data_IF_730951442166
#
_entry.id   IF_730951442166
#
_cell.length_a   1.000
_cell.length_b   1.000
_cell.length_c   1.000
_cell.angle_alpha   90.00
_cell.angle_beta   90.00
_cell.angle_gamma   90.00
#
_symmetry.space_group_name_H-M   'P 1'
#
loop_
_entity.id
_entity.type
_entity.pdbx_description
1 polymer ?
#
# COMPACT_ATOMS: atom_id res chain seq x y z
N UNK A 1 -21.98 -16.20 -41.14
CA UNK A 1 -21.54 -14.39 -41.14
C UNK A 1 -22.75 -13.97 -40.62
N UNK A 2 -24.17 -14.05 -41.04
CA UNK A 2 -24.91 -13.51 -40.18
C UNK A 2 -25.01 -13.71 -38.87
N UNK A 3 -25.06 -14.67 -37.82
CA UNK A 3 -24.72 -14.83 -36.65
C UNK A 3 -23.89 -13.93 -36.07
N UNK A 4 -22.67 -13.97 -36.73
CA UNK A 4 -21.19 -12.78 -36.12
C UNK A 4 -21.59 -11.94 -36.25
N UNK A 5 -22.44 -11.26 -37.16
CA UNK A 5 -22.80 -9.53 -37.51
C UNK A 5 -23.98 -9.61 -36.38
N UNK A 6 -24.77 -10.60 -35.92
CA UNK A 6 -25.83 -10.05 -34.87
C UNK A 6 -25.32 -10.36 -33.16
N UNK A 7 -24.43 -11.09 -33.17
CA UNK A 7 -23.27 -10.56 -31.78
C UNK A 7 -22.56 -9.70 -31.76
N UNK A 8 -22.04 -9.05 -32.55
CA UNK A 8 -21.36 -7.91 -32.72
C UNK A 8 -22.21 -6.75 -32.51
N UNK A 9 -22.92 -6.39 -33.07
CA UNK A 9 -24.36 -5.48 -32.38
C UNK A 9 -24.51 -5.28 -31.01
N UNK A 10 -25.18 -6.82 -30.64
CA UNK A 10 -25.79 -6.97 -29.29
C UNK A 10 -24.74 -6.53 -28.50
N UNK A 11 -23.34 -6.69 -28.95
CA UNK A 11 -22.17 -6.72 -28.05
C UNK A 11 -21.99 -4.80 -27.89
N UNK A 12 -22.55 -4.00 -29.01
CA UNK A 12 -22.23 -2.73 -29.18
C UNK A 12 -23.35 -1.81 -28.80
N UNK A 13 -24.15 -2.25 -27.98
CA UNK A 13 -25.11 -1.77 -27.53
C UNK A 13 -25.32 -2.08 -25.87
N UNK A 14 -24.59 -2.71 -25.60
CA UNK A 14 -24.30 -2.80 -24.11
C UNK A 14 -23.03 -1.95 -23.68
N UNK A 15 -22.57 -1.21 -24.26
CA UNK A 15 -21.57 0.16 -23.96
C UNK A 15 -22.41 1.39 -23.55
N UNK A 16 -23.24 1.04 -21.94
CA UNK A 16 -24.15 1.67 -21.26
C UNK A 16 -23.12 2.99 -20.86
N UNK A 17 -23.56 4.26 -21.39
CA UNK A 17 -22.96 5.56 -20.93
C UNK A 17 -22.85 5.28 -19.36
N UNK A 18 -21.90 5.35 -18.65
CA UNK A 18 -21.64 5.92 -17.30
C UNK A 18 -21.82 7.47 -17.37
N UNK A 19 -22.69 7.59 -16.79
CA UNK A 19 -23.41 8.71 -16.36
C UNK A 19 -22.48 8.81 -14.94
N UNK A 20 -20.92 9.30 -14.80
CA UNK A 20 -20.56 10.26 -13.71
C UNK A 20 -21.57 11.65 -13.49
N UNK A 21 -21.78 11.29 -12.45
CA UNK A 21 -22.56 12.82 -11.49
C UNK A 21 -21.66 13.62 -11.27
N UNK A 22 -21.66 14.48 -12.23
CA UNK A 22 -20.18 15.81 -12.00
C UNK A 22 -21.66 16.73 -11.83
N UNK A 23 -21.34 16.59 -10.03
CA UNK A 23 -21.55 17.68 -9.79
C UNK A 23 -20.31 18.97 -10.08
N UNK A 24 -21.34 19.84 -10.21
CA UNK A 24 -20.97 21.21 -10.78
C UNK A 24 -21.09 22.18 -9.91
N UNK A 25 -19.93 22.20 -9.46
CA UNK A 25 -19.38 23.63 -8.47
C UNK A 25 -18.87 24.77 -8.93
N UNK A 26 -18.89 25.79 -8.81
CA UNK A 26 -18.62 27.29 -9.43
C UNK A 26 -17.58 27.58 -8.48
N UNK A 27 -16.19 27.86 -8.90
CA UNK A 27 -14.71 27.97 -8.03
C UNK A 27 -14.67 29.83 -8.12
N UNK A 28 -14.45 30.34 -6.76
CA UNK A 28 -13.55 31.76 -7.84
C UNK A 28 -12.76 31.68 -8.40
N UNK A 29 -11.41 30.61 -8.05
CA UNK A 29 -10.52 30.25 -8.82
C UNK A 29 -9.84 29.17 -9.19
N UNK A 30 -9.21 28.86 -9.81
CA UNK A 30 -8.00 27.65 -9.72
C UNK A 30 -7.56 26.97 -8.79
N UNK A 31 -6.96 27.82 -8.02
CA UNK A 31 -6.37 27.30 -6.49
C UNK A 31 -7.51 27.13 -5.58
N UNK A 32 -8.31 27.58 -5.41
CA UNK A 32 -9.58 26.77 -4.63
C UNK A 32 -10.65 25.75 -5.33
N UNK A 33 -10.47 25.06 -6.64
CA UNK A 33 -10.78 24.28 -7.02
C UNK A 33 -9.75 22.81 -6.61
N UNK A 34 -8.84 23.36 -6.81
CA UNK A 34 -7.49 22.68 -6.67
C UNK A 34 -7.73 22.32 -5.76
N UNK A 35 -7.97 22.67 -4.63
CA UNK A 35 -7.60 22.70 -3.03
C UNK A 35 -9.48 21.80 -2.54
N UNK A 36 -9.88 21.74 -3.19
CA UNK A 36 -11.22 20.80 -3.17
C UNK A 36 -11.00 19.44 -3.62
N UNK A 37 -10.25 19.66 -4.77
CA UNK A 37 -9.81 18.00 -5.66
C UNK A 37 -9.47 17.39 -4.55
N UNK A 38 -7.74 18.24 -3.82
CA UNK A 38 -7.34 17.79 -2.92
C UNK A 38 -8.30 17.09 -1.40
N UNK A 39 -8.16 17.75 -0.97
CA UNK A 39 -9.40 17.88 -0.04
C UNK A 39 -10.66 16.04 -0.32
N UNK A 40 -11.15 16.65 -1.33
CA UNK A 40 -12.40 15.17 -1.97
C UNK A 40 -11.52 14.23 -2.03
N UNK A 41 -10.05 14.01 -2.32
CA UNK A 41 -9.63 12.42 -2.67
C UNK A 41 -8.63 12.28 -1.63
N UNK A 42 -8.25 13.13 -0.79
CA UNK A 42 -7.67 12.58 0.62
C UNK A 42 -8.32 12.33 1.66
N UNK A 43 -10.07 12.36 1.89
CA UNK A 43 -10.98 12.38 2.97
C UNK A 43 -11.57 11.04 2.02
N UNK A 44 -11.56 10.08 3.30
CA UNK A 44 -12.80 8.79 2.98
C UNK A 44 -14.15 9.05 3.20
N UNK A 45 -14.84 8.17 1.83
CA UNK A 45 -16.12 8.57 2.67
C UNK A 45 -16.63 7.56 3.47
N UNK A 46 -17.29 7.77 4.85
CA UNK A 46 -17.37 6.75 5.80
C UNK A 46 -17.93 5.28 5.78
N UNK A 47 -19.22 5.67 4.24
CA UNK A 47 -20.19 4.52 4.16
C UNK A 47 -19.90 4.38 2.81
N UNK A 48 -18.90 4.26 2.42
CA UNK A 48 -18.96 4.32 0.78
C UNK A 48 -17.73 2.87 0.49
N UNK A 49 -17.37 2.12 0.95
CA UNK A 49 -16.85 1.07 0.64
C UNK A 49 -15.48 1.22 0.49
N UNK A 50 -14.94 2.34 1.55
CA UNK A 50 -13.36 2.22 1.63
C UNK A 50 -12.97 3.57 0.02
N UNK A 51 -14.03 4.25 -0.43
CA UNK A 51 -13.72 5.11 -1.41
C UNK A 51 -13.68 6.65 -1.08
N UNK A 52 -12.41 6.97 -1.69
CA UNK A 52 -12.55 8.68 -1.77
C UNK A 52 -13.68 9.16 -1.71
N UNK A 53 -14.32 10.49 -1.15
CA UNK A 53 -15.46 11.51 -1.42
C UNK A 53 -15.40 12.00 -2.71
N UNK A 54 -14.32 12.04 -3.65
CA UNK A 54 -14.51 12.27 -4.68
C UNK A 54 -14.71 11.66 -5.96
N UNK A 55 -14.61 10.29 -5.70
CA UNK A 55 -14.92 8.74 -6.71
C UNK A 55 -16.44 8.49 -6.53
N UNK A 56 -16.53 8.81 -4.97
CA UNK A 56 -18.31 7.59 -4.69
C UNK A 56 -19.15 8.84 -5.20
N UNK A 57 -20.28 7.66 -5.85
CA UNK A 57 -21.47 8.29 -6.13
C UNK A 57 -22.64 7.97 -4.76
N UNK A 58 -21.80 7.85 -3.61
CA UNK A 58 -23.11 7.51 -2.89
C UNK A 58 -23.33 8.69 -2.13
N UNK A 59 -24.71 8.90 -1.84
CA UNK A 59 -25.95 10.22 -1.42
C UNK A 59 -25.45 10.98 -0.27
N UNK A 60 -24.30 10.24 1.07
CA UNK A 60 -23.33 10.82 1.57
C UNK A 60 -22.01 11.37 1.15
N UNK A 61 -21.96 11.07 -0.20
CA UNK A 61 -20.52 11.57 -0.74
C UNK A 61 -20.58 12.76 -1.35
N UNK A 62 -21.64 12.88 -2.07
CA UNK A 62 -22.51 14.31 -2.34
C UNK A 62 -22.44 15.48 -1.18
N UNK A 63 -22.90 14.91 -0.15
CA UNK A 63 -23.25 16.35 0.97
C UNK A 63 -21.79 16.18 1.65
N UNK A 64 -20.85 15.18 1.63
CA UNK A 64 -19.55 15.65 2.02
C UNK A 64 -19.11 16.89 1.20
N UNK A 65 -19.17 16.81 0.02
CA UNK A 65 -18.82 17.38 -0.93
C UNK A 65 -19.35 18.89 -0.84
N UNK A 66 -20.28 18.79 -0.46
CA UNK A 66 -21.22 20.06 -0.59
C UNK A 66 -20.84 20.65 0.57
N UNK A 67 -20.42 20.10 1.79
CA UNK A 67 -19.76 20.82 2.98
C UNK A 67 -18.60 21.29 3.29
N UNK A 68 -17.58 20.42 2.38
CA UNK A 68 -16.29 20.57 2.12
C UNK A 68 -16.45 21.98 1.42
N UNK A 69 -17.22 22.14 -0.26
CA UNK A 69 -17.15 23.30 -0.61
C UNK A 69 -17.78 24.28 0.14
N UNK A 70 -19.19 24.48 0.95
CA UNK A 70 -18.77 25.16 1.55
C UNK A 70 -18.08 26.23 3.12
N UNK A 71 -17.53 25.25 3.21
CA UNK A 71 -16.38 25.59 4.20
C UNK A 71 -15.28 26.07 3.27
N UNK A 72 -14.58 26.06 1.98
CA UNK A 72 -13.68 26.26 1.41
C UNK A 72 -14.26 27.48 1.21
N UNK A 73 -15.67 28.30 0.68
CA UNK A 73 -16.23 29.21 0.48
C UNK A 73 -16.15 30.54 1.55
N UNK A 74 -16.07 29.45 2.77
CA UNK A 74 -15.80 29.92 3.97
C UNK A 74 -14.62 30.59 4.41
N UNK A 75 -13.92 30.20 3.38
CA UNK A 75 -12.23 30.57 3.89
C UNK A 75 -11.56 29.53 4.52
N UNK A 76 -12.07 28.49 5.02
CA UNK A 76 -11.08 27.92 6.19
C UNK A 76 -10.15 27.14 5.31
N UNK A 77 -9.07 27.10 6.45
CA UNK A 77 -7.74 26.30 5.82
C UNK A 77 -8.28 24.66 5.66
N UNK A 78 -7.00 23.96 4.90
CA UNK A 78 -7.51 22.34 4.75
C UNK A 78 -7.38 21.99 6.18
N UNK A 79 -6.19 21.99 6.88
CA UNK A 79 -6.40 21.67 8.13
C UNK A 79 -7.60 21.64 9.16
N UNK A 80 -8.16 22.62 8.90
CA UNK A 80 -9.58 22.92 9.74
C UNK A 80 -10.76 22.20 9.59
N UNK A 81 -10.54 21.88 7.59
CA UNK A 81 -11.70 21.17 7.03
C UNK A 81 -11.19 19.62 7.70
N UNK A 82 -10.27 19.33 7.43
CA UNK A 82 -9.89 17.55 7.93
C UNK A 82 -10.06 17.60 9.15
N UNK A 83 -9.80 18.56 10.33
CA UNK A 83 -10.43 18.80 11.47
C UNK A 83 -11.65 18.22 11.75
N UNK A 84 -12.61 19.33 11.33
CA UNK A 84 -13.80 19.11 11.10
C UNK A 84 -14.53 18.00 11.00
N UNK A 85 -14.00 17.27 9.61
CA UNK A 85 -14.47 16.11 9.41
C UNK A 85 -13.99 15.04 10.25
N UNK A 86 -13.00 14.89 10.45
CA UNK A 86 -12.37 13.63 11.92
C UNK A 86 -12.77 14.01 13.13
N UNK A 87 -13.97 15.05 13.68
CA UNK A 87 -14.18 15.55 14.99
C UNK A 87 -15.58 14.58 14.47
N UNK A 88 -16.47 14.70 13.23
CA UNK A 88 -17.48 14.30 12.89
C UNK A 88 -17.78 13.02 12.36
N UNK A 89 -16.95 12.19 12.14
CA UNK A 89 -17.03 11.05 11.35
C UNK A 89 -15.75 10.33 11.90
N UNK A 90 -14.73 11.06 12.24
CA UNK A 90 -13.64 10.25 13.11
C UNK A 90 -12.38 10.02 12.55
N UNK A 91 -11.03 9.34 12.86
CA UNK A 91 -10.36 9.12 12.29
C UNK A 91 -10.29 8.40 10.73
N UNK A 92 -11.16 7.51 10.43
CA UNK A 92 -11.05 6.43 9.66
C UNK A 92 -11.29 7.70 7.97
N UNK A 93 -11.80 9.12 8.67
CA UNK A 93 -12.21 9.48 7.02
C UNK A 93 -11.18 9.89 6.90
N UNK A 94 -9.61 10.24 7.27
CA UNK A 94 -8.96 9.89 6.96
C UNK A 94 -8.03 9.00 6.02
N UNK A 95 -7.27 9.44 4.44
CA UNK A 95 -6.69 8.62 3.96
C UNK A 95 -5.39 7.65 4.47
N UNK A 96 -5.12 8.98 4.52
CA UNK A 96 -3.29 8.57 5.53
C UNK A 96 -3.53 8.83 6.71
N UNK A 97 -3.26 7.92 7.27
CA UNK A 97 -3.30 7.60 9.17
C UNK A 97 -2.20 9.07 9.95
N UNK A 98 -2.63 10.06 10.30
CA UNK A 98 -1.59 10.77 11.48
C UNK A 98 -0.82 10.47 11.94
N UNK A 99 0.69 10.77 11.50
CA UNK A 99 2.08 10.53 12.94
C UNK A 99 1.45 10.76 14.17
N UNK A 100 0.80 9.89 14.08
CA UNK A 100 0.71 9.81 16.32
C UNK A 100 1.26 8.64 17.44
N UNK A 101 1.25 8.51 18.02
CA UNK A 101 2.20 7.71 19.40
C UNK A 101 1.14 6.20 18.89
N UNK A 102 0.11 6.07 18.59
CA UNK A 102 -0.53 4.99 17.87
C UNK A 102 -0.27 4.48 16.74
N UNK A 103 0.33 5.52 16.03
CA UNK A 103 0.45 4.85 14.54
C UNK A 103 1.88 5.36 14.47
N UNK A 104 2.26 5.03 14.82
CA UNK A 104 4.14 5.34 15.36
C UNK A 104 4.16 3.81 14.63
N UNK A 105 3.80 2.58 15.42
CA UNK A 105 4.08 1.24 15.20
C UNK A 105 3.76 0.86 13.83
N UNK A 106 2.49 1.46 13.00
CA UNK A 106 2.51 0.97 12.10
C UNK A 106 3.51 1.39 11.11
N UNK A 107 4.24 2.90 11.02
CA UNK A 107 5.29 3.46 10.32
C UNK A 107 6.86 3.13 10.46
N UNK A 108 6.96 2.97 11.14
CA UNK A 108 8.25 2.31 12.15
C UNK A 108 8.38 0.28 12.26
N UNK A 109 7.34 -0.07 12.37
CA UNK A 109 7.07 -1.29 12.99
C UNK A 109 7.94 -2.33 11.25
N UNK A 110 8.08 -1.92 10.12
CA UNK A 110 8.28 -2.51 9.19
C UNK A 110 10.18 -2.65 9.27
N UNK A 111 10.12 -1.33 9.69
CA UNK A 111 11.74 -0.85 9.35
C UNK A 111 12.53 -1.69 10.36
N UNK A 112 11.63 -2.03 12.11
CA UNK A 112 12.66 -2.27 13.13
C UNK A 112 12.54 -3.68 12.68
N UNK A 113 11.68 -4.35 12.01
CA UNK A 113 11.51 -6.06 11.92
C UNK A 113 12.54 -6.00 10.70
N UNK A 114 12.77 -5.29 9.44
CA UNK A 114 13.54 -5.57 8.91
C UNK A 114 15.08 -5.24 9.18
N UNK A 115 15.58 -4.54 10.18
CA UNK A 115 16.64 -4.36 10.97
C UNK A 115 17.38 -5.36 11.56
N UNK A 116 16.49 -5.82 12.44
CA UNK A 116 16.12 -6.72 13.51
C UNK A 116 16.74 -8.80 12.39
N UNK A 117 15.95 -8.39 11.55
CA UNK A 117 15.98 -9.74 10.48
C UNK A 117 17.41 -10.07 9.94
N UNK A 118 18.10 -8.82 9.77
CA UNK A 118 18.70 -8.54 9.10
C UNK A 118 20.46 -8.79 10.11
N UNK A 119 20.00 -8.44 11.55
CA UNK A 119 20.81 -8.67 12.59
C UNK A 119 20.74 -10.27 12.91
N UNK A 120 19.84 -11.11 12.95
CA UNK A 120 19.64 -11.90 12.95
C UNK A 120 20.36 -13.57 11.92
N UNK A 121 19.84 -12.85 10.79
CA UNK A 121 20.98 -13.22 9.69
C UNK A 121 22.46 -13.28 9.85
N UNK A 122 22.82 -12.01 10.17
CA UNK A 122 23.70 -11.61 9.99
C UNK A 122 24.86 -12.73 11.08
N UNK A 123 24.24 -12.54 12.69
CA UNK A 123 24.03 -13.73 13.35
C UNK A 123 24.70 -14.99 12.87
N UNK A 124 23.83 -15.22 12.39
CA UNK A 124 23.52 -16.82 11.84
C UNK A 124 24.85 -17.24 11.07
N UNK A 125 24.60 -16.60 9.51
CA UNK A 125 25.47 -16.72 8.83
C UNK A 125 26.92 -16.47 9.49
N UNK A 126 27.00 -15.95 10.37
CA UNK A 126 28.70 -15.31 11.30
C UNK A 126 29.11 -16.93 12.13
N UNK A 127 28.13 -17.28 12.65
CA UNK A 127 28.24 -18.57 13.62
C UNK A 127 28.53 -19.49 12.55
N UNK A 128 27.92 -19.91 11.76
CA UNK A 128 28.32 -20.72 10.75
C UNK A 128 29.61 -21.18 9.91
N UNK A 129 29.85 -19.55 9.65
CA UNK A 129 31.87 -19.33 8.70
C UNK A 129 32.11 -19.63 10.29
N UNK A 130 32.45 -19.60 11.11
CA UNK A 130 33.13 -19.79 12.47
C UNK A 130 33.05 -21.47 12.82
N UNK A 131 32.31 -21.86 12.35
CA UNK A 131 31.59 -23.49 12.58
C UNK A 131 32.44 -24.08 11.70
N UNK A 132 32.42 -23.63 10.61
CA UNK A 132 33.00 -23.88 9.40
C UNK A 132 34.35 -24.01 9.28
N UNK A 133 35.28 -23.28 10.07
CA UNK A 133 36.53 -23.06 9.91
C UNK A 133 36.97 -23.53 10.57
N UNK A 134 36.64 -23.93 11.77
CA UNK A 134 37.00 -25.00 12.80
C UNK A 134 36.78 -26.52 12.54
N UNK A 135 35.74 -26.63 11.46
CA UNK A 135 35.57 -28.22 11.08
C UNK A 135 36.48 -29.05 9.59
N UNK A 136 36.88 -27.66 9.25
CA UNK A 136 37.73 -27.72 7.86
C UNK A 136 39.16 -28.16 8.57
N UNK A 137 40.14 -27.35 9.82
CA UNK A 137 40.89 -27.60 10.41
C UNK A 137 41.48 -29.49 11.04
N UNK A 138 40.20 -30.13 11.27
CA UNK A 138 40.10 -31.11 11.82
C UNK A 138 39.99 -32.25 11.31
N UNK A 139 39.97 -32.49 9.91
CA UNK A 139 40.23 -34.12 9.70
C UNK A 139 40.64 -35.02 10.88
N UNK A 140 40.20 -36.00 11.50
CA UNK A 140 40.03 -36.97 12.67
C UNK A 140 41.14 -37.91 11.57
N UNK A 141 42.45 -38.34 12.51
CA UNK A 141 43.36 -39.20 11.58
C UNK A 141 42.78 -40.32 10.80
N UNK A 142 41.64 -40.98 11.18
CA UNK A 142 40.63 -41.87 10.73
C UNK A 142 39.93 -41.61 9.24
N UNK A 143 39.96 -40.16 9.12
CA UNK A 143 38.69 -40.09 8.03
C UNK A 143 39.97 -39.61 6.97
N UNK A 144 41.28 -39.16 7.39
CA UNK A 144 42.60 -38.58 6.41
C UNK A 144 42.92 -40.30 5.81
N UNK A 145 43.09 -41.68 6.99
CA UNK A 145 43.49 -42.68 6.18
C UNK A 145 42.05 -43.11 5.13
N UNK A 146 40.93 -42.66 5.40
CA UNK A 146 40.20 -43.21 4.65
C UNK A 146 39.97 -42.22 3.20
N UNK A 147 40.49 -41.41 3.33
CA UNK A 147 40.34 -39.68 2.44
C UNK A 147 42.01 -40.55 1.35
N UNK A 148 42.90 -41.09 1.74
CA UNK A 148 43.97 -41.48 1.30
C UNK A 148 43.77 -43.16 0.70
N UNK A 149 43.16 -43.63 1.39
CA UNK A 149 42.81 -45.13 0.80
C UNK A 149 41.40 -45.19 -0.25
N UNK A 150 41.08 -44.26 -0.56
CA UNK A 150 39.89 -43.71 -1.71
C UNK A 150 40.52 -43.22 -2.72
N UNK A 151 41.58 -42.63 -2.59
CA UNK A 151 42.20 -42.09 -3.62
C UNK A 151 43.16 -42.75 -4.48
N UNK A 152 43.62 -43.54 -3.41
CA UNK A 152 44.74 -44.69 -3.86
C UNK A 152 44.18 -45.51 -5.07
N UNK A 153 42.92 -46.08 -4.47
CA UNK A 153 42.54 -46.79 -5.49
C UNK A 153 41.00 -46.28 -6.47
N UNK A 154 41.30 -45.05 -6.55
CA UNK A 154 40.95 -44.16 -7.88
C UNK A 154 42.24 -43.91 -9.09
N UNK A 155 43.27 -44.37 -8.65
CA UNK A 155 44.43 -44.24 -9.57
C UNK A 155 44.66 -45.62 -10.43
N UNK A 156 44.46 -46.65 -9.67
CA UNK A 156 44.91 -48.05 -9.77
C UNK A 156 43.29 -48.69 -11.23
N UNK A 157 42.70 -47.65 -11.58
CA UNK A 157 41.89 -48.21 -12.23
C UNK A 157 41.57 -46.98 -13.58
#
# INVERSE_FOLDING_TARGET
MKRWLTALVFGLTLTGVAQAAIDTYEFKNDAERDRFRELTKELRCPKCQNQDIADSNAPIATDLRREIYRMLGEGKSNQQIIDFMVDRYGDFVRYKPALTGKTAILWFGPLVLLVGGFVVIGVIVGRRRTQRATRTDTLSAEERQRLDTLLDKTKDD
#
